data_IF_972060884191
#
_entry.id   IF_972060884191
#
_cell.length_a   1.000
_cell.length_b   1.000
_cell.length_c   1.000
_cell.angle_alpha   90.00
_cell.angle_beta   90.00
_cell.angle_gamma   90.00
#
_symmetry.space_group_name_H-M   'P 1'
#
loop_
_entity.id
_entity.type
_entity.pdbx_description
1 polymer ?
#
# COMPACT_ATOMS: atom_id res chain seq x y z
N UNK A 1 -5.98 8.90 -6.87
CA UNK A 1 -4.68 8.16 -6.63
C UNK A 1 -3.68 7.92 -7.69
N UNK A 2 -4.53 7.89 -9.10
CA UNK A 2 -4.23 7.33 -9.95
C UNK A 2 -2.80 8.48 -10.70
N UNK A 3 -2.56 9.56 -10.07
CA UNK A 3 -1.64 10.30 -10.51
C UNK A 3 -0.11 9.94 -10.01
N UNK A 4 -0.13 8.45 -8.53
CA UNK A 4 0.83 8.75 -8.47
C UNK A 4 1.38 7.01 -9.15
N UNK A 5 0.80 6.44 -9.87
CA UNK A 5 0.86 5.63 -10.60
C UNK A 5 2.17 5.55 -11.70
N UNK A 6 3.24 6.42 -11.13
CA UNK A 6 4.42 6.70 -11.60
C UNK A 6 5.49 5.47 -12.20
N UNK A 7 5.71 4.81 -13.47
CA UNK A 7 6.55 3.80 -13.53
C UNK A 7 7.99 3.87 -12.47
N UNK A 8 8.56 3.55 -12.28
CA UNK A 8 9.52 3.50 -11.06
C UNK A 8 9.70 4.70 -9.68
N UNK A 9 8.29 4.79 -9.49
CA UNK A 9 7.50 5.51 -8.45
C UNK A 9 7.98 4.71 -7.11
N UNK A 10 8.06 5.01 -5.98
CA UNK A 10 8.49 4.47 -5.00
C UNK A 10 7.38 4.75 -4.07
N UNK A 11 6.07 4.18 -3.14
CA UNK A 11 5.26 4.83 -2.96
C UNK A 11 5.22 4.04 -1.46
N UNK A 12 4.94 5.19 -0.44
CA UNK A 12 5.28 5.31 0.99
C UNK A 12 3.98 4.82 1.65
N UNK A 13 3.57 4.21 2.18
CA UNK A 13 2.39 4.02 2.96
C UNK A 13 2.42 3.31 4.62
N UNK A 14 1.78 3.72 5.18
CA UNK A 14 1.69 3.87 6.84
C UNK A 14 0.60 2.90 7.05
N UNK A 15 0.58 1.78 7.41
CA UNK A 15 -0.54 0.95 8.03
C UNK A 15 -1.27 0.65 9.42
N UNK A 16 -2.21 0.68 9.47
CA UNK A 16 -3.14 1.01 10.66
C UNK A 16 -3.92 -0.42 10.40
N UNK A 17 -3.28 -1.53 11.21
CA UNK A 17 -3.98 -2.76 11.58
C UNK A 17 -5.44 -2.61 12.38
N UNK A 18 -6.14 -3.69 12.07
CA UNK A 18 -7.26 -3.54 13.35
C UNK A 18 -8.46 -2.73 12.93
N UNK A 19 -8.20 -1.81 12.16
CA UNK A 19 -9.31 -1.37 11.58
C UNK A 19 -10.65 -1.78 10.85
N UNK A 20 -11.68 -0.80 11.55
CA UNK A 20 -13.53 -1.19 11.22
C UNK A 20 -13.11 -1.53 9.90
N UNK A 21 -12.19 -1.10 8.88
CA UNK A 21 -12.94 -1.34 7.38
C UNK A 21 -11.98 -1.00 6.33
N UNK A 22 -11.41 -1.41 5.65
CA UNK A 22 -10.29 -1.53 4.33
C UNK A 22 -10.36 -0.08 3.83
N UNK A 23 -9.37 0.62 3.81
CA UNK A 23 -9.20 1.89 2.81
C UNK A 23 -7.68 2.34 2.86
N UNK A 24 -7.67 2.99 2.07
CA UNK A 24 -6.55 4.04 1.77
C UNK A 24 -6.96 5.44 1.68
N UNK A 25 -5.97 6.46 2.43
CA UNK A 25 -6.56 7.82 2.53
C UNK A 25 -5.26 8.38 1.74
N UNK A 26 -5.00 9.72 1.84
CA UNK A 26 -4.10 10.40 1.88
C UNK A 26 -3.51 11.18 2.39
N UNK A 27 -3.05 11.46 3.03
CA UNK A 27 -1.83 12.43 4.43
C UNK A 27 -2.28 13.87 3.74
N UNK A 28 -2.10 14.96 4.38
CA UNK A 28 -1.67 16.75 4.43
C UNK A 28 -0.66 16.47 3.29
N UNK A 29 0.88 15.67 3.54
CA UNK A 29 1.94 15.68 3.56
C UNK A 29 2.19 14.89 2.09
N UNK A 30 1.27 14.36 1.63
CA UNK A 30 1.40 13.53 0.12
C UNK A 30 1.90 11.98 0.41
N UNK A 31 1.88 11.57 1.97
CA UNK A 31 1.77 10.10 2.26
C UNK A 31 0.23 9.31 2.25
N UNK A 32 0.62 8.12 1.61
CA UNK A 32 -0.27 7.50 2.21
C UNK A 32 -0.83 6.60 3.50
N UNK A 33 -2.14 6.58 3.93
CA UNK A 33 -2.31 5.56 5.01
C UNK A 33 -3.23 4.81 4.38
N UNK A 34 -2.93 3.51 4.92
CA UNK A 34 -3.55 2.06 4.54
C UNK A 34 -4.43 1.45 5.77
N UNK A 35 -5.79 1.68 5.86
CA UNK A 35 -6.73 1.09 6.91
C UNK A 35 -7.17 -0.06 6.64
N UNK A 36 -6.54 -1.53 7.36
CA UNK A 36 -7.25 -2.83 7.31
C UNK A 36 -7.39 -3.41 8.24
N UNK A 37 -8.56 -4.45 7.69
CA UNK A 37 -8.99 -4.94 9.01
C UNK A 37 -8.61 -6.32 9.52
N UNK A 38 -7.39 -6.99 9.06
CA UNK A 38 -6.39 -7.85 9.53
C UNK A 38 -5.50 -7.62 10.66
N UNK A 39 -5.35 -8.64 11.48
CA UNK A 39 -4.24 -8.68 12.33
C UNK A 39 -2.77 -8.03 11.75
N UNK A 40 -1.61 -7.54 12.00
CA UNK A 40 -0.52 -7.69 11.78
C UNK A 40 0.78 -8.33 11.65
N UNK A 41 -0.41 -9.59 11.21
CA UNK A 41 0.55 -10.96 11.34
C UNK A 41 0.54 -11.97 10.20
N UNK A 42 1.63 -12.38 9.83
CA UNK A 42 1.37 -13.83 9.03
C UNK A 42 1.46 -13.15 7.47
N UNK A 43 2.12 -11.46 7.28
CA UNK A 43 1.81 -10.92 6.24
C UNK A 43 0.71 -10.95 5.58
N UNK A 44 -0.57 -10.97 5.79
CA UNK A 44 -1.36 -10.61 5.72
C UNK A 44 -2.21 -9.17 5.46
N UNK A 45 -1.16 -8.43 6.30
CA UNK A 45 -1.46 -6.82 6.27
C UNK A 45 -0.84 -6.43 4.65
N UNK A 46 0.63 -7.10 4.59
CA UNK A 46 1.04 -7.09 3.49
C UNK A 46 -0.09 -6.91 2.17
N UNK A 47 -0.19 -8.08 1.87
CA UNK A 47 -1.33 -8.38 1.23
C UNK A 47 -2.45 -7.40 0.94
N UNK A 48 -3.38 -7.66 2.05
CA UNK A 48 -4.43 -6.95 2.27
C UNK A 48 -3.69 -4.63 1.81
N UNK A 49 -2.88 -4.39 2.04
CA UNK A 49 -2.19 -3.27 1.73
C UNK A 49 -2.20 -3.44 -0.04
N UNK A 50 -1.38 -4.51 -0.26
CA UNK A 50 -0.93 -4.57 -1.47
C UNK A 50 -2.72 -4.52 -2.62
N UNK A 51 -3.55 -5.10 -1.95
CA UNK A 51 -4.82 -5.03 -3.26
C UNK A 51 -5.65 -4.06 -2.97
N UNK A 52 -5.89 -2.65 -1.68
CA UNK A 52 -5.91 -1.53 -1.41
C UNK A 52 -5.49 -0.97 -2.78
N UNK A 53 -3.91 -0.71 -2.62
CA UNK A 53 -3.38 -0.17 -3.75
C UNK A 53 -3.28 -0.23 -4.81
N UNK A 54 -3.49 -1.77 -5.58
CA UNK A 54 -3.56 -2.05 -6.80
C UNK A 54 -5.02 -0.81 -7.18
N UNK A 55 -6.19 -1.50 -6.17
CA UNK A 55 -7.01 -0.78 -6.75
C UNK A 55 -7.38 0.97 -6.91
N UNK A 56 -6.41 1.56 -5.69
CA UNK A 56 -6.45 3.58 -6.11
C UNK A 56 -5.45 3.52 -6.81
N UNK A 57 -4.85 2.83 -7.06
CA UNK A 57 -3.85 3.24 -8.36
C UNK A 57 -4.31 3.14 -9.71
N UNK A 58 -4.84 2.08 -9.72
CA UNK A 58 -5.41 1.84 -11.14
C UNK A 58 -4.42 0.50 -11.73
N UNK A 59 -3.74 -0.30 -11.35
CA UNK A 59 -2.56 -1.21 -11.98
C UNK A 59 -3.14 -1.94 -11.60
N UNK A 60 -2.28 -3.36 -11.99
CA UNK A 60 -2.14 -4.73 -12.03
C UNK A 60 -0.94 -4.66 -10.53
N UNK A 61 -1.78 -6.17 -9.89
CA UNK A 61 -1.19 -6.49 -8.37
C UNK A 61 0.79 -6.35 -9.29
N UNK A 62 1.00 -7.45 -10.24
CA UNK A 62 2.22 -7.88 -10.78
C UNK A 62 3.06 -6.62 -11.00
N UNK A 63 2.48 -4.92 -11.17
CA UNK A 63 3.63 -4.13 -11.17
C UNK A 63 4.08 -3.28 -10.00
N UNK A 64 3.31 -3.90 -8.70
CA UNK A 64 3.33 -3.33 -7.71
C UNK A 64 4.51 -4.24 -6.63
N UNK A 65 5.49 -4.06 -6.11
CA UNK A 65 6.24 -4.65 -5.45
C UNK A 65 6.80 -4.15 -4.12
N UNK A 66 6.22 -5.07 -2.99
CA UNK A 66 6.76 -4.25 -1.40
C UNK A 66 8.34 -4.76 -1.33
N UNK A 67 8.66 -3.35 -1.25
CA UNK A 67 10.43 -3.60 -1.53
C UNK A 67 11.05 -3.37 -0.07
N UNK A 68 10.05 -2.23 1.20
CA UNK A 68 10.99 -2.13 2.02
C UNK A 68 9.33 -2.38 3.08
N UNK A 69 9.64 -2.70 4.70
CA UNK A 69 9.00 -2.75 5.48
C UNK A 69 8.27 -3.87 5.85
N UNK A 70 8.56 -5.18 5.73
CA UNK A 70 7.80 -6.49 5.19
C UNK A 70 7.06 -6.26 6.88
N UNK A 71 7.73 -6.28 7.50
CA UNK A 71 7.13 -6.87 9.59
C UNK A 71 7.64 -5.54 9.81
N UNK A 72 7.16 -4.09 9.18
CA UNK A 72 6.94 -2.47 9.88
C UNK A 72 5.15 -2.14 9.22
N UNK A 73 5.28 -1.42 10.13
CA UNK A 73 4.00 -0.40 9.66
C UNK A 73 3.94 0.37 8.21
N UNK A 74 5.52 0.88 8.17
CA UNK A 74 5.62 1.70 7.27
C UNK A 74 6.11 0.74 6.18
N UNK A 75 5.71 1.05 5.26
CA UNK A 75 6.15 -0.08 3.99
C UNK A 75 6.44 0.92 2.68
N UNK A 76 6.92 0.65 1.96
CA UNK A 76 7.63 0.88 0.41
C UNK A 76 7.36 0.28 -0.62
N UNK A 77 6.22 0.47 -1.19
CA UNK A 77 5.94 -0.49 -2.67
C UNK A 77 7.07 0.35 -4.14
N UNK A 78 7.24 -0.43 -4.64
CA UNK A 78 7.75 0.17 -6.05
C UNK A 78 7.13 -0.29 -6.97
N UNK A 79 6.97 0.87 -7.72
CA UNK A 79 5.58 0.45 -9.25
C UNK A 79 6.44 0.32 -10.29
N UNK A 80 6.64 -0.86 -11.25
CA UNK A 80 7.32 -1.12 -12.38
C UNK A 80 6.33 -0.99 -13.42
N UNK A 81 6.81 -0.52 -14.52
CA UNK A 81 6.37 0.01 -16.30
C UNK A 81 6.10 -1.45 -16.39
N UNK A 82 6.10 -2.86 -16.08
CA UNK A 82 5.88 -3.82 -16.76
C UNK A 82 3.99 -4.70 -16.45
#
# INVERSE_FOLDING_TARGET
LRHLAVPGAHIAVRVTPKASRNKIAQDDDGSLRAYVTVPPADGKANVAVQTLLVKALGVPKSRLTLIKGQKARDKIFLLSDD
#
